data_IF_839902086615
#
_entry.id   IF_839902086615
#
_cell.length_a   1.000
_cell.length_b   1.000
_cell.length_c   1.000
_cell.angle_alpha   90.00
_cell.angle_beta   90.00
_cell.angle_gamma   90.00
#
_symmetry.space_group_name_H-M   'P 1'
#
loop_
_entity.id
_entity.type
_entity.pdbx_description
1 polymer ?
#
# COMPACT_ATOMS: atom_id res chain seq x y z
N UNK A 1 43.39 -26.69 -53.98
CA UNK A 1 44.39 -26.27 -52.91
C UNK A 1 44.07 -25.67 -52.12
N UNK A 2 44.00 -25.47 -51.15
CA UNK A 2 44.09 -23.99 -50.64
C UNK A 2 42.82 -23.42 -50.80
N UNK A 3 41.17 -23.26 -50.30
CA UNK A 3 40.90 -22.13 -49.33
C UNK A 3 40.85 -20.65 -48.76
N UNK A 4 40.16 -19.88 -49.23
CA UNK A 4 40.29 -18.65 -48.76
C UNK A 4 38.58 -19.02 -48.26
N UNK A 5 39.11 -18.01 -47.08
CA UNK A 5 37.82 -18.06 -45.65
C UNK A 5 36.85 -16.98 -46.25
N UNK A 6 35.64 -17.76 -45.78
CA UNK A 6 33.95 -16.63 -45.38
C UNK A 6 34.57 -16.11 -44.63
N UNK A 7 34.35 -14.46 -44.58
CA UNK A 7 34.26 -13.56 -44.00
C UNK A 7 32.65 -12.17 -43.94
N UNK A 8 31.81 -13.15 -43.46
CA UNK A 8 30.49 -12.62 -43.77
C UNK A 8 30.12 -12.12 -41.64
N UNK A 9 30.16 -11.05 -41.04
CA UNK A 9 29.66 -10.71 -39.97
C UNK A 9 29.97 -9.35 -39.78
N UNK A 10 28.32 -8.67 -39.68
CA UNK A 10 28.15 -7.70 -39.13
C UNK A 10 28.44 -6.32 -39.35
N UNK A 11 27.96 -5.69 -39.91
CA UNK A 11 28.27 -4.04 -40.51
C UNK A 11 26.54 -4.24 -39.75
N UNK A 12 26.45 -3.46 -38.44
CA UNK A 12 24.87 -3.26 -37.66
C UNK A 12 25.52 -2.22 -36.98
N UNK A 13 24.63 -0.76 -37.32
CA UNK A 13 24.62 0.55 -36.66
C UNK A 13 25.22 0.25 -34.70
N UNK A 14 26.12 0.72 -34.57
CA UNK A 14 26.05 1.99 -33.90
C UNK A 14 25.92 3.01 -33.86
N UNK A 15 24.76 3.51 -34.59
CA UNK A 15 23.98 4.49 -34.01
C UNK A 15 23.37 5.26 -32.95
N UNK A 16 24.26 6.20 -31.81
CA UNK A 16 23.68 7.04 -31.18
C UNK A 16 22.64 6.80 -30.22
N UNK A 17 23.68 5.65 -29.52
CA UNK A 17 22.70 5.77 -27.24
C UNK A 17 23.67 6.31 -26.79
N UNK A 18 24.44 7.47 -26.59
CA UNK A 18 25.10 8.15 -25.98
C UNK A 18 24.23 8.75 -25.62
N UNK A 19 22.85 8.95 -24.99
CA UNK A 19 21.83 9.60 -24.57
C UNK A 19 22.13 10.82 -23.17
N UNK A 20 22.77 11.38 -22.90
CA UNK A 20 22.87 12.78 -22.18
C UNK A 20 23.34 12.36 -20.86
N UNK A 21 24.79 11.91 -20.96
CA UNK A 21 25.34 12.75 -19.59
C UNK A 21 25.12 14.31 -19.72
N UNK A 22 23.91 14.87 -19.75
CA UNK A 22 23.59 16.12 -19.19
C UNK A 22 24.13 16.45 -18.01
N UNK A 23 24.79 17.37 -17.62
CA UNK A 23 25.31 18.22 -16.53
C UNK A 23 23.75 18.76 -16.01
N UNK A 24 23.48 17.99 -14.97
CA UNK A 24 22.16 18.26 -14.38
C UNK A 24 22.44 18.06 -12.86
N UNK A 25 23.08 19.10 -12.09
CA UNK A 25 23.20 19.42 -11.01
C UNK A 25 22.00 19.41 -10.62
N UNK A 26 21.24 18.16 -9.77
CA UNK A 26 20.02 17.68 -10.13
C UNK A 26 18.92 18.70 -8.74
N UNK A 27 18.39 19.13 -9.59
CA UNK A 27 17.54 20.47 -8.70
C UNK A 27 17.13 19.57 -7.02
N UNK A 28 17.65 19.91 -6.22
CA UNK A 28 17.27 19.03 -4.76
C UNK A 28 15.71 19.65 -4.20
N UNK A 29 15.36 21.12 -4.94
CA UNK A 29 13.73 21.18 -4.45
C UNK A 29 12.92 20.39 -5.20
N UNK A 30 13.38 19.95 -6.42
CA UNK A 30 12.68 19.15 -7.01
C UNK A 30 12.41 17.40 -6.28
N UNK A 31 13.56 17.10 -6.41
CA UNK A 31 14.11 15.83 -5.71
C UNK A 31 13.38 15.96 -4.47
N UNK A 32 13.70 16.75 -3.20
CA UNK A 32 12.74 16.49 -2.46
C UNK A 32 11.23 16.56 -1.90
N UNK A 33 10.94 17.40 -3.44
CA UNK A 33 9.10 17.46 -3.59
C UNK A 33 8.64 15.72 -3.72
N UNK A 34 9.72 15.71 -4.96
CA UNK A 34 8.88 14.08 -5.17
C UNK A 34 9.35 12.80 -4.48
N UNK A 35 10.41 13.31 -3.31
CA UNK A 35 10.14 12.47 -2.54
C UNK A 35 9.19 12.39 -1.06
N UNK A 36 9.17 14.04 -0.59
CA UNK A 36 7.70 14.09 -0.05
C UNK A 36 6.42 13.23 -0.72
N UNK A 37 6.33 13.76 -1.33
CA UNK A 37 5.40 13.36 -2.54
C UNK A 37 5.21 12.02 -2.89
N UNK A 38 6.38 10.85 -2.79
CA UNK A 38 6.31 10.01 -2.77
C UNK A 38 5.88 8.88 -1.46
N UNK A 39 6.72 9.47 -0.48
CA UNK A 39 5.86 9.22 0.73
C UNK A 39 4.38 9.50 1.53
N UNK A 40 4.22 10.44 1.09
CA UNK A 40 3.23 10.45 1.11
C UNK A 40 2.02 9.76 0.68
N UNK A 41 2.10 9.42 -0.78
CA UNK A 41 1.60 8.86 -1.00
C UNK A 41 1.53 7.28 -0.93
N UNK A 42 2.63 7.26 -0.56
CA UNK A 42 2.88 5.15 0.33
C UNK A 42 1.77 5.31 1.10
N UNK A 43 1.96 6.50 2.56
CA UNK A 43 0.85 5.99 3.31
C UNK A 43 -0.62 6.18 2.79
N UNK A 44 -0.98 6.92 2.21
CA UNK A 44 -2.44 6.65 1.33
C UNK A 44 -2.32 4.94 1.02
N UNK A 45 -1.57 4.63 0.18
CA UNK A 45 -2.04 3.59 -0.44
C UNK A 45 -1.42 2.09 0.28
N UNK A 46 -0.81 2.26 1.70
CA UNK A 46 -0.77 0.83 2.41
C UNK A 46 -1.91 1.34 3.43
N UNK A 47 -2.27 2.42 3.62
CA UNK A 47 -3.79 2.85 4.69
C UNK A 47 -5.09 2.07 3.95
N UNK A 48 -5.10 2.69 2.11
CA UNK A 48 -6.18 2.18 1.63
C UNK A 48 -6.03 0.59 1.60
N UNK A 49 -5.11 -0.22 1.36
CA UNK A 49 -4.58 -1.80 1.08
C UNK A 49 -4.89 -2.24 2.43
N UNK A 50 -4.98 -1.88 3.49
CA UNK A 50 -5.23 -2.53 4.95
C UNK A 50 -6.67 -2.36 5.10
N UNK A 51 -7.04 -1.09 4.86
CA UNK A 51 -9.21 -0.80 4.67
C UNK A 51 -9.62 -2.04 3.98
N UNK A 52 -9.10 -2.33 2.67
CA UNK A 52 -9.60 -3.23 1.45
C UNK A 52 -9.69 -4.97 2.24
N UNK A 53 -8.46 -4.90 2.90
CA UNK A 53 -7.88 -5.91 3.58
C UNK A 53 -9.08 -6.33 4.75
N UNK A 54 -9.22 -5.57 5.48
CA UNK A 54 -10.55 -5.19 6.93
C UNK A 54 -11.40 -5.91 6.00
N UNK A 55 -11.91 -4.63 5.00
CA UNK A 55 -13.53 -5.04 4.26
C UNK A 55 -13.05 -6.55 3.86
N UNK A 56 -12.76 -6.78 2.89
CA UNK A 56 -12.73 -8.51 2.54
C UNK A 56 -12.49 -9.18 3.77
N UNK A 57 -12.13 -9.70 4.69
CA UNK A 57 -11.48 -10.26 5.80
C UNK A 57 -13.05 -10.12 6.54
N UNK A 58 -13.52 -9.32 6.80
CA UNK A 58 -14.97 -8.86 7.63
C UNK A 58 -16.06 -9.13 6.90
N UNK A 59 -16.19 -9.52 5.16
CA UNK A 59 -16.78 -10.32 4.94
C UNK A 59 -16.78 -11.31 4.33
N UNK A 60 -15.98 -11.97 4.40
CA UNK A 60 -15.62 -13.56 4.94
C UNK A 60 -16.38 -13.92 5.95
N UNK A 61 -15.53 -13.20 6.93
CA UNK A 61 -16.00 -13.89 8.43
C UNK A 61 -17.79 -13.91 8.39
N UNK A 62 -18.49 -12.46 8.30
CA UNK A 62 -19.93 -12.87 7.90
C UNK A 62 -20.68 -13.97 6.82
N UNK A 63 -20.14 -13.99 5.78
CA UNK A 63 -20.46 -15.61 4.88
C UNK A 63 -20.08 -16.90 5.81
N UNK A 64 -19.08 -16.57 6.40
CA UNK A 64 -18.58 -18.38 7.19
C UNK A 64 -19.33 -18.43 7.92
N UNK A 65 -19.91 -17.36 9.12
CA UNK A 65 -20.68 -17.59 10.09
C UNK A 65 -22.57 -17.38 9.52
N UNK A 66 -22.66 -16.97 8.21
CA UNK A 66 -23.86 -17.64 7.78
C UNK A 66 -23.83 -19.28 7.45
N UNK A 67 -22.62 -19.73 6.65
CA UNK A 67 -22.62 -20.98 6.77
C UNK A 67 -22.42 -21.39 7.64
N UNK A 68 -21.60 -21.20 8.69
CA UNK A 68 -22.34 -21.80 9.76
C UNK A 68 -23.90 -21.83 10.92
N UNK A 69 -24.16 -21.16 10.47
CA UNK A 69 -25.67 -21.02 10.66
C UNK A 69 -26.56 -22.19 10.02
N UNK A 70 -26.37 -21.92 8.66
CA UNK A 70 -26.78 -23.21 7.70
C UNK A 70 -26.67 -24.54 8.23
N UNK A 71 -25.32 -24.33 8.75
CA UNK A 71 -24.96 -25.96 8.92
C UNK A 71 -25.35 -26.94 10.56
N UNK A 72 -25.42 -25.44 11.28
CA UNK A 72 -25.79 -26.46 12.64
C UNK A 72 -27.45 -26.59 12.67
N UNK A 73 -28.41 -25.67 11.44
CA UNK A 73 -30.10 -25.66 11.12
C UNK A 73 -30.06 -27.56 10.54
N UNK A 74 -28.87 -27.56 9.67
CA UNK A 74 -28.87 -29.13 9.26
C UNK A 74 -28.55 -30.19 10.08
N UNK A 75 -28.06 -29.64 10.66
CA UNK A 75 -27.01 -30.52 11.91
C UNK A 75 -28.62 -31.05 12.66
N UNK A 76 -28.94 -30.07 13.19
CA UNK A 76 -30.38 -30.00 13.93
C UNK A 76 -31.53 -30.79 13.18
N UNK A 77 -31.42 -31.03 12.25
CA UNK A 77 -32.85 -31.65 11.14
C UNK A 77 -32.57 -33.10 11.08
N UNK A 78 -31.14 -33.44 10.76
CA UNK A 78 -30.83 -34.64 11.26
C UNK A 78 -31.05 -35.60 12.38
N UNK A 79 -30.34 -35.33 13.64
CA UNK A 79 -30.31 -35.24 14.71
C UNK A 79 -32.10 -35.86 15.00
N UNK A 80 -33.17 -34.39 14.82
CA UNK A 80 -34.69 -34.99 15.00
C UNK A 80 -34.70 -35.96 14.13
N UNK A 81 -34.25 -35.96 12.83
CA UNK A 81 -34.68 -37.63 12.50
C UNK A 81 -34.41 -38.84 12.77
N UNK A 82 -33.04 -39.03 13.46
CA UNK A 82 -32.47 -39.78 14.08
C UNK A 82 -33.38 -40.19 15.14
N UNK A 83 -33.94 -39.69 15.96
CA UNK A 83 -34.77 -39.53 17.29
C UNK A 83 -36.33 -40.14 16.69
N UNK A 84 -36.57 -39.43 15.61
CA UNK A 84 -37.62 -40.24 15.00
C UNK A 84 -37.96 -41.50 14.45
N UNK A 85 -36.57 -41.86 14.10
CA UNK A 85 -36.36 -43.32 13.57
C UNK A 85 -36.36 -44.05 14.52
N UNK A 86 -36.11 -44.11 16.05
CA UNK A 86 -36.20 -45.14 16.99
C UNK A 86 -35.35 -46.42 16.91
N UNK A 87 -34.28 -46.20 15.59
CA UNK A 87 -33.28 -47.53 15.24
C UNK A 87 -32.17 -46.84 14.60
N UNK A 88 -31.28 -47.41 14.97
CA UNK A 88 -29.62 -46.42 14.64
C UNK A 88 -29.84 -46.82 12.93
N UNK A 89 -29.25 -45.86 12.17
CA UNK A 89 -28.67 -45.33 10.68
C UNK A 89 -27.76 -44.95 11.12
N UNK A 90 -27.05 -45.67 11.02
CA UNK A 90 -25.18 -45.80 10.82
C UNK A 90 -25.05 -44.64 9.70
N UNK A 91 -25.54 -45.00 9.23
CA UNK A 91 -25.47 -43.38 7.84
C UNK A 91 -26.08 -42.31 8.45
N UNK A 92 -26.82 -41.96 9.29
CA UNK A 92 -27.17 -40.83 9.69
C UNK A 92 -26.36 -40.25 10.96
N UNK A 93 -25.80 -41.79 11.57
CA UNK A 93 -24.85 -41.19 12.46
C UNK A 93 -23.47 -40.58 12.25
N UNK A 94 -22.49 -41.35 10.94
CA UNK A 94 -21.76 -41.17 9.69
C UNK A 94 -22.01 -39.45 9.45
N UNK A 95 -22.96 -38.79 9.07
CA UNK A 95 -23.82 -37.51 8.58
C UNK A 95 -23.15 -36.88 9.84
N UNK A 96 -24.04 -36.71 10.82
CA UNK A 96 -24.23 -36.19 11.75
C UNK A 96 -22.46 -35.92 12.60
N UNK A 97 -21.15 -36.51 12.66
CA UNK A 97 -20.49 -36.80 13.00
C UNK A 97 -19.64 -36.07 11.73
N UNK A 98 -19.80 -35.99 10.92
CA UNK A 98 -19.32 -34.96 9.43
C UNK A 98 -19.36 -33.75 9.87
N UNK A 99 -20.89 -33.40 9.42
CA UNK A 99 -21.37 -31.97 9.97
C UNK A 99 -20.54 -31.19 11.25
N UNK A 100 -20.63 -32.08 12.64
CA UNK A 100 -20.32 -31.45 13.22
C UNK A 100 -18.44 -31.15 13.88
N UNK A 101 -17.75 -32.14 12.68
CA UNK A 101 -16.45 -31.65 12.27
C UNK A 101 -16.26 -30.62 11.44
N UNK A 102 -17.21 -30.37 10.55
CA UNK A 102 -16.95 -29.19 9.66
C UNK A 102 -17.27 -27.67 10.47
N UNK A 103 -18.23 -28.28 11.44
CA UNK A 103 -18.38 -26.57 12.04
C UNK A 103 -17.41 -26.03 13.03
N UNK A 104 -16.83 -27.55 13.99
CA UNK A 104 -15.77 -26.71 14.38
C UNK A 104 -14.61 -26.43 13.72
N UNK A 105 -14.57 -26.63 12.18
CA UNK A 105 -13.68 -26.36 11.08
C UNK A 105 -13.94 -24.98 11.30
N UNK A 106 -15.18 -24.91 10.54
CA UNK A 106 -16.03 -23.35 10.40
C UNK A 106 -15.56 -22.47 11.74
N UNK A 107 -15.72 -23.02 13.02
CA UNK A 107 -15.52 -22.06 14.28
C UNK A 107 -14.18 -21.57 14.49
N UNK A 108 -13.33 -22.42 13.81
CA UNK A 108 -11.98 -22.11 14.25
C UNK A 108 -11.74 -21.30 12.84
N UNK A 109 -12.00 -20.97 11.20
CA UNK A 109 -11.80 -20.50 10.37
C UNK A 109 -12.01 -18.41 11.11
N UNK A 110 -13.68 -18.74 11.81
CA UNK A 110 -14.12 -17.41 12.34
C UNK A 110 -13.24 -17.23 13.58
N UNK A 111 -12.72 -17.33 14.29
CA UNK A 111 -11.88 -16.80 15.38
C UNK A 111 -10.51 -17.10 14.67
N UNK A 112 -9.91 -17.21 13.92
CA UNK A 112 -8.71 -16.53 12.93
C UNK A 112 -9.14 -15.85 12.39
N UNK A 113 -9.88 -15.72 11.44
CA UNK A 113 -10.09 -14.38 10.93
C UNK A 113 -10.80 -13.12 11.43
N UNK A 114 -11.35 -13.24 12.64
CA UNK A 114 -11.82 -12.50 13.56
C UNK A 114 -10.34 -11.95 14.33
N UNK A 115 -9.79 -12.47 14.90
CA UNK A 115 -8.05 -12.07 15.44
C UNK A 115 -7.23 -11.51 14.04
N UNK A 116 -7.57 -11.94 13.00
CA UNK A 116 -6.45 -11.31 12.20
C UNK A 116 -7.88 -9.92 11.25
N UNK A 117 -9.19 -9.77 12.18
CA UNK A 117 -9.39 -8.27 11.64
C UNK A 117 -9.02 -7.60 13.22
N UNK A 118 -8.71 -8.32 13.87
CA UNK A 118 -8.19 -6.94 15.08
C UNK A 118 -6.96 -6.18 15.01
N UNK A 119 -6.04 -6.94 14.25
CA UNK A 119 -4.77 -7.18 13.91
C UNK A 119 -4.79 -6.10 12.72
N UNK A 120 -5.34 -6.10 12.51
CA UNK A 120 -5.61 -5.19 10.94
C UNK A 120 -6.27 -3.84 11.66
N UNK A 121 -6.89 -3.80 12.26
CA UNK A 121 -7.73 -2.70 12.70
C UNK A 121 -6.30 -1.70 13.76
N UNK A 122 -5.71 -2.81 14.03
CA UNK A 122 -4.57 -1.98 15.00
C UNK A 122 -3.18 -1.70 14.18
N UNK A 123 -3.21 -2.32 13.10
CA UNK A 123 -2.23 -2.29 11.43
C UNK A 123 -2.85 -0.38 11.26
N UNK A 124 -4.00 -0.38 11.01
CA UNK A 124 -4.57 0.67 10.65
C UNK A 124 -4.45 1.96 11.33
N UNK A 125 -4.74 2.15 12.78
CA UNK A 125 -4.59 2.91 13.61
C UNK A 125 -3.55 3.75 13.98
N UNK A 126 -2.03 2.33 13.72
CA UNK A 126 -0.35 2.89 13.83
C UNK A 126 -0.67 3.37 12.94
N UNK A 127 -0.75 3.19 11.68
CA UNK A 127 -0.56 4.17 10.48
C UNK A 127 -1.28 5.46 10.03
N UNK A 128 -2.56 5.82 10.72
CA UNK A 128 -3.23 6.78 10.75
C UNK A 128 -2.56 7.69 11.54
N UNK A 129 -2.25 7.53 12.56
CA UNK A 129 -1.44 7.90 13.69
C UNK A 129 0.26 8.72 13.33
N UNK A 130 1.03 7.68 12.15
CA UNK A 130 2.13 7.86 11.80
C UNK A 130 1.76 8.95 10.67
N UNK A 131 0.77 8.65 9.40
CA UNK A 131 0.37 9.45 8.56
C UNK A 131 -0.13 10.76 9.27
N UNK A 132 -0.62 11.06 10.25
CA UNK A 132 -1.26 12.51 11.08
C UNK A 132 0.42 13.16 11.49
N UNK A 133 1.01 12.31 11.74
CA UNK A 133 2.26 12.91 12.43
C UNK A 133 3.53 13.56 11.15
N UNK A 134 3.38 12.68 10.47
CA UNK A 134 3.97 13.23 8.36
C UNK A 134 3.65 14.61 8.26
N UNK A 135 1.76 14.10 8.08
CA UNK A 135 1.15 15.59 7.84
C UNK A 135 1.35 16.73 7.96
N UNK A 136 1.14 16.87 9.30
CA UNK A 136 1.83 18.16 10.59
C UNK A 136 3.31 18.14 10.32
N UNK A 137 4.20 17.57 10.18
CA UNK A 137 5.50 18.03 9.82
C UNK A 137 5.46 18.40 8.63
N UNK A 138 4.96 17.76 7.16
CA UNK A 138 5.01 18.68 6.22
C UNK A 138 4.57 19.78 6.17
N UNK A 139 3.55 20.25 6.93
CA UNK A 139 2.28 21.03 6.38
C UNK A 139 3.29 22.31 6.54
N UNK A 140 4.19 22.74 7.47
CA UNK A 140 5.09 24.19 7.29
C UNK A 140 5.35 24.27 5.46
N UNK A 141 6.07 23.30 5.05
CA UNK A 141 6.84 23.91 4.05
C UNK A 141 6.26 23.07 2.85
N UNK A 142 5.00 22.16 2.70
CA UNK A 142 4.36 21.82 1.52
C UNK A 142 2.76 21.83 2.17
N UNK A 143 1.84 21.79 1.10
CA UNK A 143 0.70 21.33 1.04
C UNK A 143 0.10 20.44 -0.08
N UNK A 144 -0.89 19.27 0.18
CA UNK A 144 -1.68 18.99 -1.10
C UNK A 144 -2.46 19.62 -1.42
N UNK A 145 -2.66 19.31 -2.77
CA UNK A 145 -3.40 20.52 -3.90
C UNK A 145 -3.94 19.26 -4.28
N UNK A 146 -5.64 19.69 -4.96
CA UNK A 146 -6.21 19.30 -5.78
C UNK A 146 -5.54 19.00 -7.32
N UNK A 147 -5.40 17.93 -8.28
CA UNK A 147 -4.87 18.03 -9.43
C UNK A 147 -5.82 17.75 -10.20
N UNK A 148 -5.76 18.42 -11.53
CA UNK A 148 -7.01 19.01 -12.34
C UNK A 148 -6.88 17.82 -13.30
N UNK A 149 -6.01 16.77 -13.97
CA UNK A 149 -5.96 16.04 -14.35
C UNK A 149 -4.74 14.44 -14.03
N UNK A 150 -5.76 13.33 -13.54
CA UNK A 150 -5.00 12.39 -13.11
C UNK A 150 -5.94 11.41 -14.07
N UNK A 151 -4.42 10.27 -14.31
CA UNK A 151 -4.82 9.08 -14.81
C UNK A 151 -5.90 8.14 -13.37
N UNK A 152 -6.34 7.25 -14.52
CA UNK A 152 -7.50 6.30 -13.83
C UNK A 152 -6.89 6.13 -12.35
N UNK A 153 -7.06 5.93 -11.79
CA UNK A 153 -6.75 5.36 -10.10
C UNK A 153 -5.42 5.85 -9.63
N UNK A 154 -4.60 7.14 -10.02
CA UNK A 154 -4.21 8.01 -9.56
C UNK A 154 -5.18 8.76 -8.26
N UNK A 155 -4.15 9.16 -7.10
CA UNK A 155 -4.82 10.18 -6.28
C UNK A 155 -4.87 11.35 -6.71
N UNK A 156 -6.59 12.17 -6.96
CA UNK A 156 -6.76 13.58 -7.59
C UNK A 156 -5.68 14.78 -6.52
N UNK A 157 -4.22 14.38 -6.40
CA UNK A 157 -3.62 15.42 -5.36
C UNK A 157 -2.48 15.41 -5.94
N UNK A 158 -1.43 16.24 -5.92
CA UNK A 158 -0.02 16.29 -5.65
C UNK A 158 0.29 17.32 -4.16
N UNK A 159 1.57 17.16 -3.92
CA UNK A 159 2.31 17.66 -3.06
C UNK A 159 3.11 18.85 -3.70
N UNK A 160 3.25 19.92 -3.39
CA UNK A 160 3.64 21.67 -3.88
C UNK A 160 4.29 22.25 -2.66
N UNK A 161 5.35 23.28 -2.79
CA UNK A 161 5.61 24.07 -2.15
C UNK A 161 4.65 25.08 -1.73
N UNK A 162 4.75 25.29 -0.38
CA UNK A 162 3.81 26.59 0.00
C UNK A 162 4.72 27.91 -0.25
N UNK A 163 6.07 27.50 -0.31
CA UNK A 163 6.94 28.96 -0.84
C UNK A 163 6.68 28.75 -2.26
N UNK A 164 6.50 30.29 -2.57
CA UNK A 164 6.10 30.14 -3.92
C UNK A 164 7.56 31.12 -4.52
N UNK A 165 8.63 29.93 -5.63
CA UNK A 165 9.01 30.97 -6.20
C UNK A 165 9.07 30.74 -7.76
N UNK A 166 9.46 31.54 -8.70
CA UNK A 166 9.74 31.54 -10.22
C UNK A 166 9.86 30.33 -10.72
N UNK A 167 9.13 30.26 -11.89
CA UNK A 167 9.60 28.75 -12.70
C UNK A 167 10.82 28.76 -12.83
N UNK A 168 11.65 30.36 -12.89
CA UNK A 168 12.97 30.78 -14.03
C UNK A 168 14.13 31.29 -13.02
N UNK A 169 13.54 30.68 -11.44
CA UNK A 169 14.73 31.04 -10.86
C UNK A 169 15.75 30.15 -10.35
N UNK A 170 16.63 30.41 -10.52
CA UNK A 170 17.77 28.72 -10.50
C UNK A 170 18.23 28.36 -8.81
N UNK A 171 17.86 29.47 -7.66
CA UNK A 171 17.99 29.93 -6.44
C UNK A 171 16.69 30.09 -5.89
N UNK A 172 16.26 29.37 -5.10
CA UNK A 172 14.56 29.47 -4.32
C UNK A 172 15.10 29.53 -2.46
N UNK A 173 15.83 30.08 -2.42
CA UNK A 173 15.64 29.36 -0.66
C UNK A 173 14.80 29.86 0.06
N UNK A 174 14.83 28.78 1.19
CA UNK A 174 13.36 28.93 1.74
C UNK A 174 13.86 30.04 2.88
N UNK A 175 12.62 30.56 3.47
CA UNK A 175 12.94 31.59 4.58
C UNK A 175 12.89 30.51 6.15
N UNK A 176 13.77 30.67 7.04
CA UNK A 176 14.54 30.18 7.90
C UNK A 176 13.34 29.02 8.78
N UNK A 177 12.12 29.68 9.12
CA UNK A 177 10.86 29.07 9.54
C UNK A 177 11.11 27.53 9.27
N UNK A 178 10.69 27.57 7.47
CA UNK A 178 10.33 26.30 6.58
C UNK A 178 12.07 25.35 6.15
N UNK A 179 12.76 26.46 5.88
CA UNK A 179 14.30 25.63 6.11
C UNK A 179 14.48 24.92 7.46
N UNK A 180 14.33 25.29 8.50
CA UNK A 180 14.32 24.52 10.01
C UNK A 180 13.42 23.49 9.78
N UNK A 181 11.82 23.44 9.96
CA UNK A 181 11.11 22.57 9.44
C UNK A 181 11.47 21.31 8.41
N UNK A 182 11.98 21.81 7.11
CA UNK A 182 12.63 20.91 6.19
C UNK A 182 13.63 20.21 6.52
N UNK A 183 14.55 20.59 7.55
CA UNK A 183 15.66 20.09 8.17
C UNK A 183 14.75 19.17 9.02
N UNK A 184 13.69 19.10 10.20
CA UNK A 184 13.23 18.06 10.70
C UNK A 184 12.07 17.19 10.02
N UNK A 185 11.86 17.40 8.99
CA UNK A 185 10.87 16.68 7.91
C UNK A 185 12.18 15.55 7.38
N UNK A 186 13.13 15.75 7.33
CA UNK A 186 14.25 14.88 6.05
C UNK A 186 14.21 13.92 6.76
N UNK A 187 14.48 13.72 8.70
CA UNK A 187 14.65 12.76 8.86
C UNK A 187 13.75 11.93 9.23
N UNK A 188 12.64 12.25 9.05
CA UNK A 188 11.38 11.26 8.58
C UNK A 188 10.88 10.62 7.15
N UNK A 189 12.29 10.67 6.46
CA UNK A 189 12.48 10.27 5.14
C UNK A 189 13.49 9.40 4.99
N UNK A 190 13.15 7.99 4.36
CA UNK A 190 14.48 7.00 4.44
C UNK A 190 15.62 7.87 3.33
N UNK A 191 15.43 8.65 2.78
CA UNK A 191 16.15 9.22 1.83
C UNK A 191 16.46 10.85 2.28
N UNK A 192 16.43 11.62 2.96
CA UNK A 192 16.36 12.82 3.75
C UNK A 192 17.47 13.97 2.85
N UNK A 193 18.79 13.50 2.21
CA UNK A 193 19.82 14.40 1.79
C UNK A 193 19.19 15.28 1.05
N UNK A 194 18.08 15.09 0.04
CA UNK A 194 17.97 16.31 -0.88
C UNK A 194 17.22 17.19 -0.20
N UNK A 195 16.41 16.81 0.76
CA UNK A 195 15.54 17.64 2.02
C UNK A 195 16.39 18.36 2.50
N UNK A 196 17.06 18.12 2.80
CA UNK A 196 18.31 18.39 3.84
C UNK A 196 19.58 19.63 2.88
N UNK A 197 19.95 18.99 1.86
CA UNK A 197 20.93 20.23 1.15
C UNK A 197 19.71 21.48 0.34
N UNK A 198 18.43 21.31 0.55
CA UNK A 198 17.87 22.17 -0.26
C UNK A 198 17.32 23.40 0.79
N UNK A 199 17.00 22.77 2.27
CA UNK A 199 17.04 23.75 3.24
C UNK A 199 18.15 24.87 3.63
N UNK A 200 19.51 23.81 3.05
CA UNK A 200 20.60 24.57 3.25
C UNK A 200 21.17 25.41 2.69
N UNK A 201 20.49 25.42 1.48
CA UNK A 201 20.62 26.43 0.49
C UNK A 201 19.92 28.04 0.62
N UNK A 202 21.58 28.71 1.24
CA UNK A 202 21.57 30.23 1.52
C UNK A 202 21.15 31.39 0.15
N UNK A 203 20.51 32.51 0.19
CA UNK A 203 20.34 33.78 -1.10
C UNK A 203 21.00 33.98 -0.74
#
# INVERSE_FOLDING_TARGET
MASLKVFIFALSLVTSFSVFAAEGETDSREQCRILVSGTFLSFMNDLDVLKNNLSSTTTSVYETKAKRILGVKQLKAIEEKLEAQKTPAAELDEEVIGLRYQLDTTDEEIRDAEARIVTLKDQIAGKEKDFKIFKESMKTVFEAVSAKIVNQGAYPLKIQYRHLCSKYQQLCPLPDVQSAALIKLSKLLDEGIACERYANMRG
#
